data_IF_737758957684
#
_entry.id   IF_737758957684
#
_cell.length_a   1.000
_cell.length_b   1.000
_cell.length_c   1.000
_cell.angle_alpha   90.00
_cell.angle_beta   90.00
_cell.angle_gamma   90.00
#
_symmetry.space_group_name_H-M   'P 1'
#
loop_
_entity.id
_entity.type
_entity.pdbx_description
1 polymer ?
#
# COMPACT_ATOMS: atom_id res chain seq x y z
N UNK A 1 -14.69 5.61 -13.09
CA UNK A 1 -13.78 4.80 -12.23
C UNK A 1 -12.63 5.78 -11.80
N UNK A 2 -12.35 5.75 -10.56
CA UNK A 2 -11.13 5.88 -10.12
C UNK A 2 -9.97 4.99 -10.83
N UNK A 3 -8.48 6.00 -11.11
CA UNK A 3 -7.56 5.19 -11.83
C UNK A 3 -6.55 4.42 -10.45
N UNK A 4 -6.68 5.12 -9.87
CA UNK A 4 -5.52 4.92 -8.30
C UNK A 4 -6.55 4.70 -7.19
N UNK A 5 -5.96 4.07 -6.12
CA UNK A 5 -6.67 3.99 -4.77
C UNK A 5 -5.33 3.43 -3.89
N UNK A 6 -5.06 4.78 -3.12
CA UNK A 6 -3.85 4.63 -1.60
C UNK A 6 -4.70 4.62 -0.59
N UNK A 7 -4.48 3.52 0.03
CA UNK A 7 -5.24 3.04 1.65
C UNK A 7 -3.74 3.07 2.37
N UNK A 8 -4.52 3.71 3.84
CA UNK A 8 -3.75 3.46 4.91
C UNK A 8 -4.10 3.99 6.23
N UNK A 9 -4.10 3.40 7.26
CA UNK A 9 -4.34 3.67 8.56
C UNK A 9 -3.58 4.47 9.40
N UNK A 10 -4.60 5.60 9.92
CA UNK A 10 -3.91 6.16 10.96
C UNK A 10 -4.56 6.27 12.50
N UNK A 11 -3.90 7.02 13.65
CA UNK A 11 -4.41 7.01 14.65
C UNK A 11 -5.65 7.51 14.63
N UNK A 12 -6.81 7.42 15.58
CA UNK A 12 -7.94 8.14 15.57
C UNK A 12 -7.81 9.65 16.31
N UNK A 13 -6.90 9.54 17.11
CA UNK A 13 -6.38 11.09 18.08
C UNK A 13 -5.59 11.77 16.62
N UNK A 14 -4.86 10.97 15.84
CA UNK A 14 -4.13 11.59 14.76
C UNK A 14 -5.39 12.24 13.83
N UNK A 15 -5.91 11.73 13.84
CA UNK A 15 -7.41 12.19 13.09
C UNK A 15 -8.52 13.11 13.57
N UNK A 16 -8.63 13.10 14.81
CA UNK A 16 -9.13 14.39 15.57
C UNK A 16 -7.90 15.53 16.00
N UNK A 17 -7.24 15.32 15.15
CA UNK A 17 -5.88 16.41 15.37
C UNK A 17 -5.49 17.05 16.74
N UNK A 18 -4.82 15.74 17.71
CA UNK A 18 -4.40 15.62 18.82
C UNK A 18 -2.86 16.79 18.75
N UNK A 19 -2.24 17.55 18.97
CA UNK A 19 -1.08 18.39 19.10
C UNK A 19 0.03 17.53 18.35
N UNK A 20 -0.20 16.45 19.86
CA UNK A 20 0.89 15.21 19.73
C UNK A 20 1.66 14.41 19.07
N UNK A 21 0.52 14.66 18.01
CA UNK A 21 0.45 13.53 16.86
C UNK A 21 0.17 13.71 15.27
N UNK A 22 0.84 13.07 14.49
CA UNK A 22 0.50 13.52 13.06
C UNK A 22 -0.13 12.97 12.42
N UNK A 23 -0.86 13.48 11.38
CA UNK A 23 -2.46 12.78 10.91
C UNK A 23 -1.58 12.02 9.46
N UNK A 24 0.03 12.14 9.42
CA UNK A 24 0.18 11.32 8.16
C UNK A 24 1.47 10.03 8.57
N UNK A 25 1.56 9.70 10.24
CA UNK A 25 1.64 8.65 10.70
C UNK A 25 1.25 7.57 9.86
N UNK A 26 1.12 6.89 9.33
CA UNK A 26 0.35 5.70 8.33
C UNK A 26 0.91 3.91 9.32
N UNK A 27 0.59 4.04 9.85
CA UNK A 27 0.43 2.54 10.81
C UNK A 27 -0.18 1.31 10.31
N UNK A 28 0.79 0.58 10.41
CA UNK A 28 0.32 -0.98 9.67
C UNK A 28 -0.87 -1.48 10.81
N UNK A 29 -0.73 -0.80 11.96
CA UNK A 29 -2.02 -1.68 12.97
C UNK A 29 -1.86 -3.09 12.94
N UNK A 30 -0.70 -3.99 12.86
CA UNK A 30 -0.72 -5.90 12.30
C UNK A 30 -1.90 -5.93 11.77
N UNK A 31 -2.14 -5.35 10.88
CA UNK A 31 -2.86 -5.57 9.36
C UNK A 31 -2.28 -7.13 8.88
N UNK A 32 -3.53 -7.81 8.96
CA UNK A 32 -2.81 -9.73 8.36
C UNK A 32 -3.51 -9.46 6.70
N UNK A 33 -4.41 -9.04 6.25
CA UNK A 33 -4.17 -8.76 5.04
C UNK A 33 -5.39 -7.57 4.28
N UNK A 34 -5.21 -7.47 3.37
CA UNK A 34 -5.83 -6.39 2.66
C UNK A 34 -6.24 -6.95 0.58
N UNK A 35 -7.28 -6.64 0.69
CA UNK A 35 -7.31 -6.68 -0.80
C UNK A 35 -8.74 -5.60 -1.50
N UNK A 36 -8.42 -5.58 -2.58
CA UNK A 36 -9.31 -4.20 -3.16
C UNK A 36 -10.18 -5.17 -4.83
N UNK A 37 -11.50 -4.58 -4.34
CA UNK A 37 -12.24 -5.91 -5.21
C UNK A 37 -12.89 -4.65 -6.42
N UNK A 38 -13.38 -4.44 -7.49
CA UNK A 38 -13.70 -4.01 -8.66
C UNK A 38 -14.66 -4.99 -9.15
N UNK A 39 -15.86 -4.95 -9.17
CA UNK A 39 -17.28 -5.56 -9.64
C UNK A 39 -16.90 -7.14 -9.60
N UNK A 40 -16.87 -7.44 -7.98
CA UNK A 40 -16.61 -8.42 -7.55
C UNK A 40 -15.35 -9.67 -7.78
N UNK A 41 -14.53 -8.55 -8.58
CA UNK A 41 -13.05 -9.31 -9.25
C UNK A 41 -11.79 -8.71 -8.54
N UNK A 42 -10.95 -9.23 -8.20
CA UNK A 42 -9.95 -8.83 -7.05
C UNK A 42 -8.62 -7.79 -7.66
N UNK A 43 -8.31 -7.25 -7.47
CA UNK A 43 -7.33 -6.08 -8.08
C UNK A 43 -6.19 -6.45 -7.27
N UNK A 44 -5.01 -6.66 -7.63
CA UNK A 44 -4.70 -6.71 -9.18
C UNK A 44 -5.03 -8.77 -9.39
N UNK A 45 -4.88 -9.29 -7.78
CA UNK A 45 -5.03 -11.08 -7.83
C UNK A 45 -5.62 -11.35 -6.49
N UNK A 46 -4.68 -11.77 -5.87
CA UNK A 46 -5.00 -12.24 -4.47
C UNK A 46 -4.65 -11.27 -3.76
N UNK A 47 -5.83 -11.43 -2.47
CA UNK A 47 -5.24 -10.31 -1.23
C UNK A 47 -4.11 -10.32 -0.42
N UNK A 48 -3.06 -9.41 -0.53
CA UNK A 48 -1.37 -9.33 0.40
C UNK A 48 -2.25 -9.97 1.58
N UNK A 49 -1.29 -10.92 1.84
CA UNK A 49 -1.01 -11.26 3.20
C UNK A 49 -0.12 -10.75 3.61
N UNK A 50 0.29 -10.50 5.17
CA UNK A 50 0.92 -9.44 5.88
C UNK A 50 1.32 -10.04 6.90
N UNK A 51 2.87 -10.22 7.52
CA UNK A 51 2.85 -10.71 8.86
C UNK A 51 4.56 -9.44 9.54
N UNK A 52 4.02 -8.37 9.80
CA UNK A 52 4.65 -7.39 10.35
C UNK A 52 5.88 -8.27 11.61
N UNK A 53 5.70 -8.86 12.02
CA UNK A 53 6.58 -9.48 13.24
C UNK A 53 7.70 -10.76 12.32
N UNK A 54 6.93 -10.74 11.23
CA UNK A 54 8.18 -11.81 10.17
C UNK A 54 8.76 -11.13 9.18
N UNK A 55 8.51 -9.51 8.75
CA UNK A 55 9.02 -8.98 7.86
C UNK A 55 8.52 -9.53 6.39
N UNK A 56 7.16 -10.22 6.41
CA UNK A 56 6.30 -10.47 5.40
C UNK A 56 5.54 -9.06 5.17
N UNK A 57 6.17 -8.14 4.66
CA UNK A 57 5.06 -6.88 4.05
C UNK A 57 5.85 -6.85 2.93
N UNK A 58 7.12 -7.14 1.94
CA UNK A 58 7.67 -6.58 1.09
C UNK A 58 6.54 -6.45 -0.28
N UNK A 59 5.73 -7.57 -0.24
CA UNK A 59 4.28 -7.33 -1.24
C UNK A 59 3.98 -5.95 -1.60
N UNK A 60 3.51 -5.93 0.11
CA UNK A 60 2.54 -4.19 0.31
C UNK A 60 3.27 -2.98 -0.04
N UNK A 61 4.81 -3.10 0.58
CA UNK A 61 5.83 -2.24 -0.28
C UNK A 61 5.90 -1.82 -1.45
N UNK A 62 6.13 -3.13 -2.11
CA UNK A 62 5.98 -2.85 -3.46
C UNK A 62 4.88 -2.26 -4.34
N UNK A 63 3.78 -2.72 -3.50
CA UNK A 63 2.58 -1.88 -4.28
C UNK A 63 2.58 -0.51 -4.38
N UNK A 64 3.48 0.48 -3.41
CA UNK A 64 3.62 1.87 -3.36
C UNK A 64 4.31 2.28 -5.08
N UNK A 65 5.50 1.30 -5.54
CA UNK A 65 6.03 1.76 -6.94
C UNK A 65 5.09 1.12 -7.82
N UNK A 66 3.86 0.54 -7.55
CA UNK A 66 3.00 0.45 -9.06
C UNK A 66 2.15 1.61 -8.63
N UNK A 67 1.58 1.59 -7.36
CA UNK A 67 0.55 3.01 -7.71
C UNK A 67 1.21 4.59 -7.69
N UNK A 68 2.56 4.46 -7.56
CA UNK A 68 3.22 5.49 -7.87
C UNK A 68 3.74 6.34 -9.71
N UNK A 69 3.45 4.47 -10.37
CA UNK A 69 4.09 4.61 -11.70
C UNK A 69 6.03 4.54 -11.63
N UNK A 70 6.14 4.10 -10.13
CA UNK A 70 7.95 3.88 -10.50
C UNK A 70 8.15 2.67 -10.62
N UNK A 71 7.39 1.76 -10.84
CA UNK A 71 8.13 0.51 -10.87
C UNK A 71 8.37 0.29 -11.87
N UNK A 72 9.84 -0.34 -11.70
CA UNK A 72 11.36 -0.41 -12.83
C UNK A 72 11.43 1.05 -13.10
N UNK A 73 11.24 1.75 -12.81
CA UNK A 73 12.16 3.64 -12.68
C UNK A 73 13.64 3.56 -12.21
N UNK A 74 14.65 4.23 -12.60
CA UNK A 74 15.62 4.67 -11.86
C UNK A 74 15.07 6.01 -10.68
N UNK A 75 14.12 5.90 -10.35
CA UNK A 75 13.34 6.88 -9.35
C UNK A 75 12.96 5.69 -7.74
N UNK A 76 13.53 6.06 -7.08
CA UNK A 76 12.68 5.49 -5.65
C UNK A 76 11.34 6.30 -5.12
N UNK A 77 10.55 5.74 -3.81
CA UNK A 77 9.45 6.82 -3.43
C UNK A 77 9.91 7.76 -2.01
N UNK A 78 11.06 7.46 -2.21
CA UNK A 78 11.93 8.69 -0.68
C UNK A 78 11.35 7.51 0.39
N UNK A 79 10.96 6.41 0.76
CA UNK A 79 10.77 5.62 1.89
C UNK A 79 11.20 4.08 1.68
N UNK A 80 12.00 4.15 2.66
CA UNK A 80 12.81 2.83 3.06
C UNK A 80 11.89 1.91 3.25
N UNK A 81 11.99 0.46 2.63
CA UNK A 81 11.44 -0.72 3.93
C UNK A 81 11.54 -0.57 5.24
N UNK A 82 12.45 -0.25 5.70
CA UNK A 82 12.38 0.02 7.18
C UNK A 82 11.31 1.17 7.81
N UNK A 83 11.37 2.16 7.25
CA UNK A 83 10.68 3.47 7.13
C UNK A 83 9.29 2.93 6.96
N UNK A 84 8.83 2.50 5.86
CA UNK A 84 7.40 1.84 5.43
C UNK A 84 6.92 1.14 6.67
N UNK A 85 7.64 0.09 7.20
CA UNK A 85 7.34 -0.96 8.62
C UNK A 85 6.87 0.09 9.75
N UNK A 86 7.93 1.44 9.60
CA UNK A 86 7.58 2.09 11.47
C UNK A 86 6.51 2.73 11.59
N UNK A 87 6.41 3.96 10.10
CA UNK A 87 5.00 4.65 10.47
C UNK A 87 4.38 5.27 8.94
N UNK A 88 5.21 4.58 7.86
CA UNK A 88 4.28 5.08 6.16
C UNK A 88 4.24 3.55 5.54
N UNK A 89 3.24 2.99 6.49
CA UNK A 89 2.17 1.64 5.85
C UNK A 89 1.54 2.12 5.15
N UNK A 90 1.06 2.84 3.81
CA UNK A 90 0.64 2.77 2.38
C UNK A 90 0.35 1.64 1.70
N UNK A 91 -1.11 1.59 1.33
CA UNK A 91 -1.01 0.36 0.04
C UNK A 91 -1.53 1.15 -1.06
N UNK A 92 -1.03 0.90 -2.70
CA UNK A 92 -0.88 1.25 -3.90
C UNK A 92 -1.73 0.55 -4.60
N UNK A 93 -2.89 0.48 -5.13
CA UNK A 93 -3.38 -0.05 -6.39
C UNK A 93 -3.82 0.65 -7.76
N UNK A 94 -3.29 0.05 -8.66
CA UNK A 94 -4.01 0.28 -9.69
C UNK A 94 -5.19 -0.21 -10.27
N UNK A 95 -5.97 0.72 -10.47
CA UNK A 95 -7.50 0.10 -11.04
C UNK A 95 -7.61 0.50 -12.58
N UNK A 96 -6.01 0.84 -13.20
CA UNK A 96 -6.73 1.32 -14.39
C UNK A 96 -6.99 -0.11 -15.15
N UNK A 97 -8.30 0.10 -16.20
CA UNK A 97 -8.57 -1.28 -16.79
C UNK A 97 -7.45 -1.67 -18.21
N UNK A 98 -6.36 -1.13 -18.08
CA UNK A 98 -5.48 -1.94 -19.45
C UNK A 98 -3.96 -2.59 -18.50
N UNK A 99 -4.37 -2.62 -17.49
CA UNK A 99 -3.36 -3.25 -17.49
C UNK A 99 -3.15 -4.90 -16.19
N UNK A 100 -4.66 -5.17 -16.58
CA UNK A 100 -5.05 -6.51 -16.40
C UNK A 100 -3.99 -7.98 -17.02
N UNK A 101 -3.04 -8.05 -18.23
CA UNK A 101 -2.76 -8.25 -19.04
C UNK A 101 -0.87 -8.71 -18.80
N UNK A 102 -0.73 -7.33 -17.72
CA UNK A 102 1.46 -7.40 -17.63
C UNK A 102 1.50 -7.68 -16.26
N UNK A 103 1.01 -8.14 -15.07
CA UNK A 103 1.79 -8.70 -13.95
C UNK A 103 2.19 -10.09 -13.96
N UNK A 104 1.88 -10.74 -15.17
CA UNK A 104 2.07 -12.05 -15.60
C UNK A 104 3.53 -12.51 -15.78
N UNK A 105 4.92 -11.52 -15.92
CA UNK A 105 5.52 -11.52 -16.10
C UNK A 105 6.98 -10.95 -15.59
N UNK A 106 6.95 -10.87 -13.61
CA UNK A 106 7.82 -10.56 -13.08
C UNK A 106 7.92 -11.10 -11.80
#
# INVERSE_FOLDING_TARGET
>A
MPKKLFEGCVDNEAFHGAFSKSPYEFKHFNLNFIGVYVDGQPVPHNPLELDFSKDQYIRAYQTLFVGTDRMGQDRGIFISRKEYKDANTLFGFNLSPRIYVLQENI
#
